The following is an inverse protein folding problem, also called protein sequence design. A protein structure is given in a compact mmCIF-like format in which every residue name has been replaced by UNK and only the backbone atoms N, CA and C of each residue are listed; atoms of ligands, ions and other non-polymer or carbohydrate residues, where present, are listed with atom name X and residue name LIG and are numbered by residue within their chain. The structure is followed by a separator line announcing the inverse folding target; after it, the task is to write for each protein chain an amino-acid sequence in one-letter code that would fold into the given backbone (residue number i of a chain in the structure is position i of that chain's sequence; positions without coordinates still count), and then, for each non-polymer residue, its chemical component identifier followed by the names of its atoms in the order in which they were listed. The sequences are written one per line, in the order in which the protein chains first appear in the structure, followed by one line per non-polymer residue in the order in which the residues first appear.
data_IF_229886945327
#
_entry.id   IF_229886945327
#
_cell.length_a   1.000
_cell.length_b   1.000
_cell.length_c   1.000
_cell.angle_alpha   90.00
_cell.angle_beta   90.00
_cell.angle_gamma   90.00
#
_symmetry.space_group_name_H-M   'P 1'
#
loop_
_entity.id
_entity.type
_entity.pdbx_description
1 polymer ?
#
# COMPACT_ATOMS: atom_id res chain seq x y z
N UNK A 1 4.17 28.15 -12.67
CA UNK A 1 3.23 27.61 -11.18
C UNK A 1 3.51 25.97 -11.29
N UNK A 2 3.77 25.39 -10.04
CA UNK A 2 3.39 23.49 -10.05
C UNK A 2 2.26 23.20 -10.41
N UNK A 3 1.44 23.86 -10.51
CA UNK A 3 -0.15 23.27 -11.10
C UNK A 3 0.15 23.30 -12.50
N UNK A 4 0.49 24.26 -13.07
CA UNK A 4 0.84 23.45 -14.53
C UNK A 4 1.75 22.67 -14.77
N UNK A 5 2.63 22.49 -13.96
CA UNK A 5 3.57 21.35 -14.27
C UNK A 5 3.07 20.31 -13.77
N UNK A 6 2.03 19.62 -12.89
CA UNK A 6 0.96 18.58 -12.68
C UNK A 6 0.05 18.79 -14.36
N UNK A 7 -0.66 19.58 -14.52
CA UNK A 7 -1.38 19.53 -15.54
C UNK A 7 -1.10 18.64 -17.08
N UNK A 8 0.37 19.57 -17.02
CA UNK A 8 1.23 18.71 -18.56
C UNK A 8 1.68 17.70 -18.22
N UNK A 9 1.78 16.95 -16.67
CA UNK A 9 1.95 15.45 -16.47
C UNK A 9 0.46 14.71 -16.75
N UNK A 10 -0.19 14.95 -16.26
CA UNK A 10 -1.64 14.21 -16.59
C UNK A 10 -1.85 14.37 -17.96
N UNK A 11 -1.90 15.51 -18.40
CA UNK A 11 -2.54 15.49 -20.10
C UNK A 11 -1.37 14.17 -20.69
N UNK A 12 0.01 14.78 -20.53
CA UNK A 12 1.26 13.08 -21.04
C UNK A 12 0.43 12.32 -20.96
N UNK A 13 0.27 12.03 -19.23
CA UNK A 13 -0.67 10.54 -19.24
C UNK A 13 -2.03 10.31 -20.09
N UNK A 14 -2.87 11.25 -20.55
CA UNK A 14 -3.66 10.96 -20.85
C UNK A 14 -3.54 11.04 -22.44
N UNK A 15 -2.58 10.91 -22.79
CA UNK A 15 -2.31 10.61 -24.17
C UNK A 15 -1.54 8.54 -24.58
N UNK A 16 -1.02 8.10 -23.52
CA UNK A 16 -1.00 7.14 -23.09
C UNK A 16 -2.67 6.16 -23.18
N UNK A 17 -3.18 6.94 -22.20
CA UNK A 17 -4.91 6.57 -22.41
C UNK A 17 -5.68 6.25 -23.40
N UNK A 18 -5.23 7.75 -24.08
CA UNK A 18 -6.04 7.76 -25.65
C UNK A 18 -5.28 6.76 -26.39
N UNK A 19 -4.33 6.07 -26.31
CA UNK A 19 -3.50 5.32 -27.26
C UNK A 19 -4.30 3.86 -26.70
N UNK A 20 -4.49 3.29 -25.66
CA UNK A 20 -4.92 2.23 -24.79
C UNK A 20 -6.72 2.21 -25.76
N UNK A 21 -7.16 3.29 -25.64
CA UNK A 21 -8.47 3.43 -26.00
C UNK A 21 -9.27 3.08 -27.51
N UNK A 22 -8.12 3.49 -28.41
CA UNK A 22 -8.12 2.85 -29.47
C UNK A 22 -7.58 1.89 -30.46
N UNK A 23 -7.27 0.57 -28.89
CA UNK A 23 -6.48 -0.98 -29.47
C UNK A 23 -7.40 -2.07 -29.44
N UNK A 24 -7.82 -2.69 -30.06
CA UNK A 24 -8.80 -3.88 -29.68
C UNK A 24 -8.43 -4.85 -28.65
N UNK A 25 -6.61 -4.78 -28.37
CA UNK A 25 -6.11 -5.12 -27.07
C UNK A 25 -5.35 -4.30 -26.03
N UNK A 26 -6.38 -4.43 -25.15
CA UNK A 26 -6.27 -3.84 -23.43
C UNK A 26 -7.13 -2.58 -23.62
N UNK A 27 -8.21 -2.39 -24.67
CA UNK A 27 -9.58 -1.19 -24.26
C UNK A 27 -10.32 -2.23 -23.50
N UNK A 28 -10.38 -2.93 -21.98
CA UNK A 28 -11.58 -3.12 -21.65
C UNK A 28 -11.73 -1.77 -20.57
N UNK A 29 -13.14 -1.68 -20.33
CA UNK A 29 -13.39 -0.50 -19.46
C UNK A 29 -13.09 -0.62 -18.15
N UNK A 30 -12.50 -1.68 -17.73
CA UNK A 30 -11.53 -1.89 -16.31
C UNK A 30 -10.37 -1.37 -16.35
N UNK A 31 -9.72 -1.87 -17.12
CA UNK A 31 -8.30 -1.82 -17.22
C UNK A 31 -7.96 -0.14 -17.61
N UNK A 32 -8.92 0.38 -18.57
CA UNK A 32 -9.00 1.80 -18.85
C UNK A 32 -9.03 2.56 -17.56
N UNK A 33 -10.00 2.45 -16.75
CA UNK A 33 -10.16 2.81 -15.43
C UNK A 33 -9.57 2.41 -14.50
N UNK A 34 -8.69 1.46 -14.05
CA UNK A 34 -7.70 0.85 -13.48
C UNK A 34 -5.97 2.05 -13.76
N UNK A 35 -5.77 1.67 -15.38
CA UNK A 35 -4.98 2.84 -15.66
C UNK A 35 -5.44 4.16 -15.28
N UNK A 36 -6.19 5.05 -15.63
CA UNK A 36 -6.41 6.22 -15.55
C UNK A 36 -6.36 6.99 -14.13
N UNK A 37 -6.77 5.67 -13.19
CA UNK A 37 -6.55 6.09 -11.42
C UNK A 37 -5.28 5.61 -11.37
N UNK A 38 -4.54 5.28 -11.38
CA UNK A 38 -2.89 4.54 -11.46
C UNK A 38 -1.81 5.56 -11.77
N UNK A 39 -2.03 6.52 -13.29
CA UNK A 39 -1.57 7.19 -13.89
C UNK A 39 -1.69 8.58 -13.44
N UNK A 40 -2.94 9.70 -13.78
CA UNK A 40 -3.37 10.39 -13.37
C UNK A 40 -4.35 11.20 -12.52
N UNK A 41 -4.86 10.13 -11.61
CA UNK A 41 -5.60 10.76 -10.45
C UNK A 41 -4.32 10.46 -9.13
N UNK A 42 -3.74 9.12 -9.49
CA UNK A 42 -2.32 9.45 -8.39
C UNK A 42 -1.75 10.33 -8.35
N UNK A 43 -1.38 11.37 -9.41
CA UNK A 43 -0.36 12.50 -9.55
C UNK A 43 -1.37 13.53 -9.32
N UNK A 44 -2.27 13.76 -9.40
CA UNK A 44 -3.61 14.80 -8.68
C UNK A 44 -3.58 14.75 -7.18
N UNK A 45 -3.98 13.64 -6.53
CA UNK A 45 -3.84 13.06 -5.35
C UNK A 45 -2.50 13.14 -4.60
N UNK A 46 -1.50 12.83 -5.16
CA UNK A 46 -0.41 13.25 -3.77
C UNK A 46 -0.07 14.29 -4.22
N UNK A 47 -0.68 15.32 -5.05
CA UNK A 47 -0.29 16.72 -5.19
C UNK A 47 -1.40 17.68 -4.33
N UNK A 48 -2.61 17.07 -3.64
CA UNK A 48 -3.88 17.63 -3.45
C UNK A 48 -3.58 18.42 -1.82
N UNK A 49 -2.68 17.62 -1.25
CA UNK A 49 -2.91 18.67 0.07
C UNK A 49 -2.11 19.88 0.34
N UNK A 50 -0.90 20.14 -1.17
CA UNK A 50 -0.07 21.22 -1.41
C UNK A 50 -1.09 22.51 -2.53
N UNK A 51 -2.29 21.76 -2.58
CA UNK A 51 -3.15 22.74 -3.72
C UNK A 51 -4.39 22.81 -3.14
N UNK A 52 -4.90 22.57 -1.94
CA UNK A 52 -6.35 22.61 -1.29
C UNK A 52 -6.61 24.11 -0.98
N UNK A 53 -5.44 25.24 -0.62
CA UNK A 53 -5.85 26.28 -0.90
C UNK A 53 -5.76 27.45 -1.79
N UNK A 54 -4.92 26.54 -3.02
CA UNK A 54 -5.04 27.43 -4.03
C UNK A 54 -5.72 27.97 -4.83
N UNK A 55 -5.77 29.40 -5.20
CA UNK A 55 -6.80 29.67 -6.16
C UNK A 55 -6.58 29.28 -7.50
N UNK A 56 -5.21 28.46 -8.03
CA UNK A 56 -5.17 27.80 -9.03
C UNK A 56 -5.32 26.38 -9.51
N UNK A 57 -5.92 25.80 -8.60
CA UNK A 57 -6.15 24.43 -8.38
C UNK A 57 -7.71 23.95 -9.58
N UNK A 58 -8.18 24.92 -9.49
CA UNK A 58 -9.48 24.50 -10.72
C UNK A 58 -8.83 24.46 -12.19
N UNK A 59 -7.63 24.70 -11.93
CA UNK A 59 -6.65 24.74 -13.84
C UNK A 59 -6.74 23.32 -14.22
N UNK A 60 -6.58 21.97 -13.38
CA UNK A 60 -6.42 20.85 -12.92
C UNK A 60 -7.36 19.91 -13.81
N UNK A 61 -8.72 20.87 -13.38
CA UNK A 61 -9.71 19.95 -13.92
C UNK A 61 -10.12 19.29 -15.43
N UNK A 62 -10.21 20.78 -15.96
CA UNK A 62 -10.05 20.16 -17.18
C UNK A 62 -9.40 18.56 -17.90
N UNK A 63 -8.05 18.68 -17.55
CA UNK A 63 -7.14 17.68 -17.53
C UNK A 63 -7.82 16.06 -16.87
N UNK A 64 -8.37 16.66 -16.11
CA UNK A 64 -8.59 15.03 -15.26
C UNK A 64 -9.94 14.66 -16.03
N UNK A 65 -11.14 15.61 -16.31
CA UNK A 65 -11.94 15.64 -17.12
C UNK A 65 -11.81 15.17 -18.42
N UNK A 66 -10.35 15.58 -19.26
CA UNK A 66 -10.09 14.99 -20.41
C UNK A 66 -10.14 13.44 -20.01
N UNK A 67 -9.48 12.60 -19.23
CA UNK A 67 -8.91 11.07 -18.76
C UNK A 67 -10.55 10.43 -18.28
N UNK A 68 -11.55 11.18 -17.48
CA UNK A 68 -12.80 10.76 -17.51
C UNK A 68 -13.45 9.71 -18.74
N UNK A 69 -13.05 11.39 -19.58
CA UNK A 69 -14.04 11.19 -21.14
C UNK A 69 -13.39 10.00 -21.73
N UNK A 70 -11.84 9.61 -21.76
CA UNK A 70 -11.14 8.99 -22.60
C UNK A 70 -11.63 7.62 -21.33
N UNK A 71 -11.99 6.86 -20.18
CA UNK A 71 -12.40 6.15 -19.68
C UNK A 71 -14.16 6.04 -20.34
N UNK A 72 -14.37 6.90 -20.40
CA UNK A 72 -16.31 6.30 -20.09
C UNK A 72 -16.51 6.33 -22.16
N UNK A 73 -15.80 6.88 -23.03
CA UNK A 73 -15.90 7.01 -23.85
C UNK A 73 -16.79 8.61 -24.34
N UNK A 74 -16.80 8.84 -23.85
CA UNK A 74 -18.14 10.44 -23.78
C UNK A 74 -17.37 11.41 -24.78
N UNK A 75 -18.46 11.90 -25.42
CA UNK A 75 -17.88 13.33 -26.49
C UNK A 75 -17.33 14.18 -25.81
N UNK A 76 -16.78 14.96 -26.55
CA UNK A 76 -16.31 16.40 -25.75
C UNK A 76 -17.54 17.10 -25.20
N UNK A 77 -18.63 17.31 -25.76
CA UNK A 77 -19.83 18.05 -25.61
C UNK A 77 -20.80 17.87 -24.72
N UNK A 78 -20.24 16.26 -23.98
CA UNK A 78 -20.82 15.81 -22.43
C UNK A 78 -20.84 16.72 -21.84
N UNK A 79 -21.78 17.48 -20.84
CA UNK A 79 -21.66 18.22 -19.77
C UNK A 79 -20.61 17.77 -18.46
N UNK A 80 -19.76 18.61 -17.68
CA UNK A 80 -18.93 17.86 -16.95
C UNK A 80 -19.96 17.42 -15.60
N UNK A 81 -21.13 17.62 -15.24
CA UNK A 81 -21.29 17.68 -14.11
C UNK A 81 -22.24 16.00 -14.80
N UNK A 82 -21.97 15.53 -15.46
CA UNK A 82 -22.75 13.79 -16.24
C UNK A 82 -21.54 12.96 -15.75
N UNK A 83 -20.34 13.20 -16.23
CA UNK A 83 -19.23 12.85 -16.20
C UNK A 83 -18.87 12.32 -14.69
N UNK A 84 -19.61 11.23 -14.12
CA UNK A 84 -19.54 10.01 -13.37
C UNK A 84 -19.00 8.94 -13.63
N UNK A 85 -17.44 9.03 -13.57
CA UNK A 85 -16.88 7.37 -13.23
C UNK A 85 -17.18 6.81 -12.08
N UNK A 86 -17.76 5.52 -12.00
CA UNK A 86 -17.86 4.63 -10.60
C UNK A 86 -16.92 4.84 -10.07
N UNK A 87 -16.41 5.04 -8.55
CA UNK A 87 -15.30 4.72 -8.24
C UNK A 87 -13.91 5.79 -8.16
N UNK A 88 -14.38 7.39 -8.94
CA UNK A 88 -13.37 7.67 -9.32
C UNK A 88 -13.82 9.14 -8.62
N UNK A 89 -13.55 9.91 -7.96
CA UNK A 89 -13.72 11.14 -7.09
C UNK A 89 -14.18 12.25 -7.97
N UNK A 90 -15.36 13.03 -8.18
CA UNK A 90 -15.83 14.21 -8.89
C UNK A 90 -15.23 15.51 -8.71
N UNK A 91 -14.09 15.51 -9.88
CA UNK A 91 -13.29 16.42 -9.91
C UNK A 91 -13.89 18.18 -10.08
N UNK A 92 -14.36 18.40 -8.70
CA UNK A 92 -15.11 19.36 -8.49
C UNK A 92 -14.10 19.63 -6.91
N UNK A 93 -13.32 20.89 -6.89
CA UNK A 93 -12.10 21.36 -5.67
C UNK A 93 -13.45 21.86 -4.71
N UNK A 94 -13.99 21.51 -4.28
CA UNK A 94 -15.03 21.92 -3.06
C UNK A 94 -15.66 20.34 -2.51
N UNK A 95 -15.05 20.01 -1.72
CA UNK A 95 -14.96 19.81 -0.51
C UNK A 95 -13.95 19.16 0.29
N UNK A 96 -12.86 18.84 0.82
CA UNK A 96 -11.80 18.21 1.55
C UNK A 96 -12.60 17.13 2.66
N UNK A 97 -14.15 17.14 3.00
CA UNK A 97 -14.56 15.69 3.57
C UNK A 97 -14.84 14.57 3.26
N UNK A 98 -15.18 14.67 1.49
CA UNK A 98 -16.00 13.44 1.02
C UNK A 98 -15.30 12.23 1.25
N UNK A 99 -13.94 13.09 0.23
CA UNK A 99 -12.64 12.09 0.04
C UNK A 99 -11.89 11.53 1.38
N UNK A 100 -12.00 12.28 2.44
CA UNK A 100 -11.35 12.00 3.88
C UNK A 100 -12.74 11.26 5.11
N UNK A 101 -14.21 11.11 4.48
CA UNK A 101 -15.15 11.01 5.00
C UNK A 101 -15.02 9.08 4.48
N UNK A 102 -14.61 8.99 2.91
CA UNK A 102 -14.41 8.22 2.48
C UNK A 102 -13.11 7.22 2.37
N UNK A 103 -12.52 7.98 2.86
CA UNK A 103 -11.07 8.03 3.04
C UNK A 103 -10.87 7.35 4.47
N UNK A 104 -11.73 8.12 5.56
CA UNK A 104 -11.91 7.47 6.91
C UNK A 104 -12.66 6.47 7.21
N UNK A 105 -13.97 6.21 6.70
CA UNK A 105 -14.69 4.79 6.60
C UNK A 105 -13.94 3.86 5.87
N UNK A 106 -13.02 4.08 4.97
CA UNK A 106 -12.09 2.72 4.54
C UNK A 106 -10.94 2.83 4.80
N UNK A 107 -10.18 3.62 5.17
CA UNK A 107 -8.70 3.98 5.94
C UNK A 107 -8.37 3.94 7.18
N UNK A 108 -9.22 3.14 8.34
CA UNK A 108 -8.75 2.02 9.48
C UNK A 108 -7.72 1.11 7.88
N UNK A 109 -7.55 0.99 7.32
CA UNK A 109 -6.96 -0.51 6.45
C UNK A 109 -5.80 -0.28 4.81
N UNK A 110 -5.80 1.30 5.18
CA UNK A 110 -4.49 1.53 3.89
C UNK A 110 -3.40 2.47 4.44
N UNK A 111 -2.91 1.17 5.52
CA UNK A 111 -0.90 1.45 5.01
C UNK A 111 -1.46 0.26 4.30
N UNK A 112 -0.34 0.00 2.96
CA UNK A 112 -0.14 -1.12 1.87
C UNK A 112 -0.83 -2.22 2.46
N UNK A 113 -1.76 -2.61 2.66
CA UNK A 113 -2.38 -4.18 2.94
C UNK A 113 -1.23 -4.67 1.68
N UNK A 114 -0.45 -5.90 2.40
CA UNK A 114 -0.25 -6.89 2.05
C UNK A 114 -1.26 -7.31 1.52
N UNK A 115 -1.09 -8.14 0.36
CA UNK A 115 -1.73 -9.09 -0.65
C UNK A 115 -2.78 -9.71 0.44
N UNK A 116 -4.14 -10.17 0.30
CA UNK A 116 -5.09 -10.80 1.21
C UNK A 116 -4.17 -12.20 2.02
N UNK A 117 -3.03 -12.78 1.25
CA UNK A 117 -2.76 -13.90 1.85
C UNK A 117 -1.27 -13.57 2.32
N UNK A 118 -1.12 -12.48 2.99
CA UNK A 118 0.04 -12.20 3.24
C UNK A 118 0.27 -11.54 4.32
N UNK A 119 -1.43 -11.66 5.11
CA UNK A 119 -1.81 -10.84 6.75
C UNK A 119 -1.58 -11.54 7.78
N UNK A 120 -1.52 -13.16 7.56
CA UNK A 120 -1.49 -14.01 8.34
C UNK A 120 0.13 -14.42 8.71
N UNK A 121 0.75 -14.70 8.13
CA UNK A 121 2.53 -14.68 7.94
C UNK A 121 2.69 -13.41 8.61
N UNK A 122 2.62 -11.71 7.77
CA UNK A 122 3.17 -10.60 8.39
C UNK A 122 2.69 -10.65 10.24
N UNK A 123 1.57 -11.26 10.54
CA UNK A 123 1.49 -10.97 11.82
C UNK A 123 1.83 -11.92 12.64
N UNK A 124 2.10 -13.14 11.87
CA UNK A 124 3.01 -14.28 12.86
C UNK A 124 4.40 -13.92 13.23
N UNK A 125 5.09 -13.76 12.20
CA UNK A 125 6.34 -12.73 11.97
C UNK A 125 6.38 -11.76 12.75
N UNK A 126 5.66 -10.36 12.95
CA UNK A 126 5.48 -9.37 13.86
C UNK A 126 5.69 -9.67 15.26
N UNK A 127 4.77 -10.44 15.37
CA UNK A 127 4.50 -11.29 16.69
C UNK A 127 5.28 -11.92 17.17
N UNK A 128 6.15 -13.14 16.26
CA UNK A 128 7.41 -14.08 16.92
C UNK A 128 8.84 -12.86 17.15
N UNK A 129 8.68 -12.07 16.18
CA UNK A 129 10.31 -10.81 16.37
C UNK A 129 9.58 -9.84 17.72
N UNK A 130 8.87 -9.48 18.19
CA UNK A 130 8.55 -8.69 19.18
C UNK A 130 8.49 -9.85 20.70
N UNK A 131 7.97 -10.86 20.67
CA UNK A 131 8.34 -11.93 21.56
C UNK A 131 9.93 -12.23 21.81
N UNK A 132 10.33 -12.69 20.78
CA UNK A 132 12.03 -12.86 21.16
C UNK A 132 12.56 -11.53 20.93
N UNK A 133 12.24 -10.81 20.34
CA UNK A 133 13.25 -9.04 21.11
C UNK A 133 13.02 -9.08 22.71
N UNK A 134 11.58 -9.12 23.07
CA UNK A 134 11.64 -8.87 24.72
C UNK A 134 12.12 -9.83 25.15
N UNK A 135 12.11 -11.45 24.90
CA UNK A 135 13.24 -12.26 25.67
C UNK A 135 14.57 -12.55 26.00
N UNK A 136 14.89 -11.79 24.60
CA UNK A 136 16.53 -11.74 24.12
C UNK A 136 16.83 -10.19 25.58
N UNK A 137 15.90 -9.07 25.33
CA UNK A 137 16.38 -8.12 26.28
C UNK A 137 16.04 -8.39 28.07
N UNK A 138 15.01 -9.41 28.42
CA UNK A 138 15.02 -9.35 29.57
C UNK A 138 15.87 -10.41 29.47
N UNK A 139 16.74 -11.47 29.16
CA UNK A 139 18.06 -12.57 29.72
C UNK A 139 19.15 -11.76 29.52
N UNK A 140 19.58 -11.16 28.55
CA UNK A 140 20.64 -10.50 28.09
C UNK A 140 21.10 -9.12 29.18
N UNK A 141 19.96 -8.21 29.40
CA UNK A 141 19.96 -7.47 29.82
C UNK A 141 19.42 -7.33 31.48
N UNK A 142 18.57 -8.10 31.52
CA UNK A 142 17.82 -8.01 33.08
C UNK A 142 19.03 -8.88 34.47
N UNK A 143 19.13 -10.27 33.80
CA UNK A 143 19.74 -10.82 34.39
C UNK A 143 21.34 -10.19 34.83
N UNK A 144 22.04 -10.05 34.26
CA UNK A 144 23.32 -9.47 34.79
C UNK A 144 23.11 -7.99 35.25
N UNK A 145 22.55 -7.29 34.94
CA UNK A 145 21.70 -6.07 35.72
C UNK A 145 21.57 -6.40 37.16
N UNK A 146 20.71 -7.49 37.35
CA UNK A 146 20.64 -7.82 38.94
C UNK A 146 21.47 -8.32 39.70
N UNK A 147 22.46 -8.86 38.64
CA UNK A 147 23.67 -9.85 39.63
C UNK A 147 24.78 -9.33 39.46
N UNK A 148 25.33 -8.67 39.07
CA UNK A 148 26.43 -7.55 38.67
C UNK A 148 26.88 -6.24 39.24
N UNK A 149 25.75 -5.11 39.01
CA UNK A 149 26.03 -4.12 39.03
C UNK A 149 26.96 -3.51 38.52
N UNK A 150 27.46 -4.46 37.47
CA UNK A 150 28.32 -3.67 36.46
C UNK A 150 28.40 -3.48 34.62
N UNK A 151 27.88 -2.30 34.65
CA UNK A 151 27.32 -1.49 33.24
C UNK A 151 28.47 -1.91 31.92
N UNK A 152 28.69 -3.79 31.43
CA UNK A 152 28.77 -3.80 30.28
C UNK A 152 27.90 -3.40 29.25
N UNK A 153 26.91 -2.43 29.29
CA UNK A 153 25.98 -1.75 28.03
C UNK A 153 26.22 -1.24 26.42
N UNK A 154 27.97 -1.30 26.72
CA UNK A 154 28.45 -1.38 25.02
C UNK A 154 29.10 -2.60 24.23
N UNK A 155 29.03 -3.31 25.15
CA UNK A 155 29.67 -4.79 24.38
C UNK A 155 28.06 -6.05 23.78
N UNK A 156 27.07 -5.35 24.52
CA UNK A 156 25.89 -5.75 24.69
C UNK A 156 25.72 -6.18 22.98
N UNK A 157 25.15 -5.17 21.77
CA UNK A 157 24.34 -4.78 21.14
C UNK A 157 25.74 -6.49 20.12
N UNK A 158 26.74 -6.36 19.99
CA UNK A 158 27.70 -6.96 19.32
C UNK A 158 27.54 -8.18 19.55
N UNK A 159 27.55 -8.92 21.11
CA UNK A 159 27.51 -10.20 21.40
C UNK A 159 26.11 -10.46 21.32
N UNK A 160 25.15 -9.84 21.52
CA UNK A 160 23.70 -10.46 21.51
C UNK A 160 23.10 -10.34 19.67
N UNK A 161 23.89 -9.68 18.69
CA UNK A 161 23.56 -9.70 17.46
C UNK A 161 24.45 -11.27 17.02
N UNK A 162 25.13 -11.19 17.58
CA UNK A 162 26.20 -12.84 16.81
C UNK A 162 25.16 -13.74 17.53
N UNK A 163 24.98 -13.54 18.47
CA UNK A 163 24.34 -15.26 19.86
C UNK A 163 22.38 -15.36 19.08
N UNK A 164 22.10 -14.05 18.94
CA UNK A 164 20.36 -14.20 18.23
C UNK A 164 20.08 -14.42 16.79
N UNK A 165 21.35 -14.13 16.19
CA UNK A 165 21.06 -14.10 14.65
C UNK A 165 20.69 -15.37 14.11
N UNK A 166 21.87 -16.52 14.21
CA UNK A 166 21.62 -17.75 14.39
C UNK A 166 20.36 -18.24 15.32
N UNK A 167 20.14 -18.02 16.05
CA UNK A 167 18.67 -18.82 16.75
C UNK A 167 17.22 -18.31 16.39
N UNK A 168 17.34 -17.12 15.83
CA UNK A 168 16.21 -16.77 15.42
C UNK A 168 16.02 -16.94 13.81
N UNK A 169 16.96 -17.53 13.24
CA UNK A 169 17.06 -18.21 11.61
C UNK A 169 16.65 -19.42 11.91
N UNK A 170 16.81 -20.44 13.42
CA UNK A 170 16.49 -21.72 13.32
C UNK A 170 15.02 -21.60 13.54
N UNK A 171 14.70 -21.00 14.31
CA UNK A 171 13.00 -20.42 15.16
C UNK A 171 12.86 -20.54 14.12
N UNK A 172 12.29 -19.48 12.99
CA UNK A 172 12.14 -18.97 12.01
C UNK A 172 11.71 -20.26 10.75
N UNK A 173 13.12 -20.93 10.69
CA UNK A 173 12.80 -21.77 9.45
C UNK A 173 12.16 -23.12 10.38
N UNK A 174 12.52 -23.71 11.71
CA UNK A 174 11.70 -24.57 12.22
C UNK A 174 10.10 -24.28 12.34
N UNK A 175 9.24 -23.27 11.98
CA UNK A 175 8.22 -22.96 12.87
C UNK A 175 7.28 -23.40 10.75
N UNK A 176 8.05 -22.42 9.97
CA UNK A 176 7.85 -22.36 8.59
C UNK A 176 7.59 -23.68 8.05
N UNK A 177 8.28 -24.78 8.68
CA UNK A 177 8.40 -25.93 8.06
C UNK A 177 7.33 -26.75 8.97
N UNK A 178 6.70 -26.85 10.35
CA UNK A 178 5.64 -27.79 10.76
C UNK A 178 4.48 -27.50 10.42
N UNK A 179 4.05 -26.83 9.67
CA UNK A 179 2.54 -27.19 8.55
C UNK A 179 3.05 -28.23 8.19
N UNK A 180 4.01 -27.89 6.90
CA UNK A 180 4.18 -29.13 6.06
C UNK A 180 4.85 -30.41 6.85
N UNK A 181 5.23 -30.70 7.74
CA UNK A 181 5.37 -31.67 8.76
C UNK A 181 3.84 -32.51 9.43
N UNK A 182 3.05 -31.69 9.47
CA UNK A 182 1.80 -32.01 10.14
C UNK A 182 1.12 -32.17 9.28
N UNK A 183 0.99 -31.86 8.02
CA UNK A 183 0.01 -32.44 6.40
C UNK A 183 0.54 -33.15 6.10
N UNK A 184 1.98 -34.09 6.09
CA UNK A 184 2.64 -34.98 5.82
C UNK A 184 2.48 -36.05 6.85
N UNK A 185 1.88 -36.32 8.04
CA UNK A 185 1.59 -37.04 9.32
C UNK A 185 0.43 -37.30 9.55
N UNK A 186 -0.87 -36.26 8.46
CA UNK A 186 -2.19 -36.25 9.18
C UNK A 186 -2.63 -37.11 7.38
N UNK A 187 -1.14 -36.64 6.39
CA UNK A 187 -2.20 -37.86 5.26
C UNK A 187 -1.40 -39.17 6.05
N UNK A 188 -0.45 -39.53 5.86
CA UNK A 188 0.00 -40.69 6.62
C UNK A 188 -1.06 -41.40 7.44
N UNK A 189 -1.65 -40.83 8.48
CA UNK A 189 -2.44 -41.26 9.81
C UNK A 189 -4.08 -41.21 9.24
N UNK A 190 -4.43 -40.30 7.88
CA UNK A 190 -5.28 -40.91 7.41
C UNK A 190 -5.39 -41.82 5.76
N UNK A 191 -3.88 -41.88 5.60
CA UNK A 191 -3.95 -43.11 4.72
C UNK A 191 -4.74 -42.77 3.07
N UNK A 192 -5.00 -41.56 3.03
CA UNK A 192 -5.28 -41.14 1.64
C UNK A 192 -4.81 -39.49 1.50
N UNK A 193 -4.67 -39.64 0.06
CA UNK A 193 -4.30 -38.50 -0.69
C UNK A 193 -4.51 -37.05 -0.58
#
# INVERSE_FOLDING_TARGET
THTEKTKCKVSARNNIIRKLTGTTWGANPQTLKSTALALCYSAAEYACPVWERAAHAKKLDPALNASCRLITGCLKSTPTDRLSVPGVPRTGLSRPSQALVRLGAQGGSRGHAPLPEWRVPLRVTSALLSVTFIYTFLWEVLQPYLALSKNYFYKVPVLVMNKTLPWTSVTLLALVYLPGLLAAMFQLSRGTK
#
